data_IF_767416240352
#
_entry.id   IF_767416240352
#
_cell.length_a   1.000
_cell.length_b   1.000
_cell.length_c   1.000
_cell.angle_alpha   90.00
_cell.angle_beta   90.00
_cell.angle_gamma   90.00
#
_symmetry.space_group_name_H-M   'P 1'
#
loop_
_entity.id
_entity.type
_entity.pdbx_description
1 polymer ?
#
# COMPACT_ATOMS: atom_id res chain seq x y z
N UNK A 1 -20.28 35.94 77.59
CA UNK A 1 -19.25 36.63 77.06
C UNK A 1 -18.09 35.65 77.03
N UNK A 2 -17.71 34.99 75.76
CA UNK A 2 -16.46 34.74 75.55
C UNK A 2 -16.78 33.43 74.31
N UNK A 3 -16.08 33.61 72.97
CA UNK A 3 -15.02 32.80 72.14
C UNK A 3 -16.17 32.27 70.83
N UNK A 4 -15.89 32.65 69.95
CA UNK A 4 -16.26 31.99 68.80
C UNK A 4 -14.98 30.94 68.73
N UNK A 5 -15.39 29.71 68.20
CA UNK A 5 -14.34 29.06 67.31
C UNK A 5 -14.47 28.58 65.97
N UNK A 6 -14.21 28.95 65.19
CA UNK A 6 -14.24 28.68 63.86
C UNK A 6 -13.00 27.40 63.47
N UNK A 7 -14.03 26.45 62.80
CA UNK A 7 -13.33 25.60 62.08
C UNK A 7 -13.27 25.61 61.01
N UNK A 8 -11.95 25.71 60.27
CA UNK A 8 -11.16 26.00 59.05
C UNK A 8 -11.25 24.71 58.51
N UNK A 9 -11.68 23.98 57.36
CA UNK A 9 -11.93 23.40 56.64
C UNK A 9 -10.71 23.56 55.38
N UNK A 10 -9.63 22.95 55.91
CA UNK A 10 -8.33 22.85 54.73
C UNK A 10 -9.17 21.36 54.03
N UNK A 11 -9.26 22.19 52.62
CA UNK A 11 -9.26 21.28 51.33
C UNK A 11 -8.28 21.10 50.94
N UNK A 12 -7.35 20.15 50.73
CA UNK A 12 -5.88 19.82 50.22
C UNK A 12 -6.50 19.35 48.89
N UNK A 13 -5.60 20.61 48.32
CA UNK A 13 -6.14 20.21 46.19
C UNK A 13 -6.06 18.99 45.65
N UNK A 14 -6.71 18.34 44.96
CA UNK A 14 -6.54 17.13 43.89
C UNK A 14 -6.17 18.27 42.77
N UNK A 15 -5.22 18.09 42.30
CA UNK A 15 -4.68 18.29 40.72
C UNK A 15 -4.78 16.79 40.05
N UNK A 16 -6.07 17.12 39.53
CA UNK A 16 -7.04 15.93 38.60
C UNK A 16 -5.70 16.17 37.16
N UNK A 17 -4.52 15.44 37.16
CA UNK A 17 -3.86 15.77 35.60
C UNK A 17 -4.76 14.92 34.64
N UNK A 18 -5.04 15.55 33.63
CA UNK A 18 -5.63 15.23 32.95
C UNK A 18 -4.30 14.61 31.56
N UNK A 19 -3.57 14.15 32.04
CA UNK A 19 -2.96 13.19 31.32
C UNK A 19 -3.77 12.94 29.93
N UNK A 20 -3.36 13.83 28.77
CA UNK A 20 -3.82 13.95 27.54
C UNK A 20 -3.32 12.43 26.65
N UNK A 21 -3.98 11.53 26.76
CA UNK A 21 -3.77 10.26 25.95
C UNK A 21 -3.20 10.86 24.60
N UNK A 22 -2.07 10.48 24.23
CA UNK A 22 -1.80 10.95 23.23
C UNK A 22 -2.49 9.22 22.47
N UNK A 23 -2.88 9.40 21.49
CA UNK A 23 -3.59 8.33 21.11
C UNK A 23 -2.45 8.01 20.18
N UNK A 24 -2.11 6.80 20.38
CA UNK A 24 -1.24 6.17 19.44
C UNK A 24 -1.57 5.85 17.88
N UNK A 25 -1.12 7.03 17.28
CA UNK A 25 -1.03 6.68 15.58
C UNK A 25 -0.87 5.50 15.31
N UNK A 26 -2.35 4.74 14.85
CA UNK A 26 -2.40 3.39 14.86
C UNK A 26 -1.12 3.38 12.77
N UNK A 27 -0.65 2.54 13.09
CA UNK A 27 0.58 2.16 11.86
C UNK A 27 -0.73 2.60 10.54
N UNK A 28 -0.39 3.28 9.89
CA UNK A 28 -0.70 3.75 8.64
C UNK A 28 -1.03 2.17 7.46
N UNK A 29 -1.49 0.98 7.88
CA UNK A 29 -1.32 -0.54 6.88
C UNK A 29 -2.26 -0.33 5.66
N UNK A 30 -1.17 -0.01 4.76
CA UNK A 30 -1.56 -0.36 3.36
C UNK A 30 -1.49 -1.98 2.61
N UNK A 31 -2.92 -2.54 2.11
CA UNK A 31 -2.81 -3.14 1.40
C UNK A 31 -2.52 -3.07 0.08
N UNK A 32 -1.67 -4.30 -0.35
CA UNK A 32 -0.83 -4.03 -1.47
C UNK A 32 -1.06 -5.57 -2.43
N UNK A 33 -1.46 -5.65 -3.24
CA UNK A 33 -1.66 -6.73 -4.25
C UNK A 33 0.57 -6.75 -4.77
N UNK A 34 0.70 -8.13 -4.03
CA UNK A 34 2.43 -8.41 -4.28
C UNK A 34 2.32 -9.53 -5.17
N UNK A 35 3.24 -9.16 -6.68
CA UNK A 35 3.34 -10.71 -6.89
C UNK A 35 5.04 -10.78 -7.29
N UNK A 36 5.42 -12.11 -7.15
CA UNK A 36 6.67 -12.46 -6.89
C UNK A 36 6.92 -13.63 -7.55
N UNK A 37 8.22 -14.26 -7.37
CA UNK A 37 8.52 -15.56 -7.83
C UNK A 37 9.22 -16.23 -7.08
N UNK A 38 8.58 -17.80 -6.92
CA UNK A 38 9.61 -18.70 -5.55
C UNK A 38 10.71 -18.98 -5.81
N UNK A 39 11.47 -20.03 -5.39
CA UNK A 39 12.84 -20.48 -5.63
C UNK A 39 12.64 -21.68 -6.50
N UNK A 40 11.29 -22.26 -7.41
CA UNK A 40 11.51 -22.76 -8.81
C UNK A 40 10.83 -22.10 -9.66
N UNK A 41 10.88 -21.11 -10.03
CA UNK A 41 10.32 -19.93 -10.91
C UNK A 41 9.02 -20.03 -11.01
N UNK A 42 8.13 -20.38 -9.80
CA UNK A 42 6.32 -20.22 -10.14
C UNK A 42 6.36 -18.60 -9.75
N UNK A 43 5.52 -18.04 -10.34
CA UNK A 43 5.44 -16.57 -10.16
C UNK A 43 3.85 -16.79 -9.08
N UNK A 44 3.87 -15.80 -8.04
CA UNK A 44 2.84 -15.92 -7.46
C UNK A 44 2.09 -14.71 -6.70
N UNK A 45 0.83 -14.32 -6.69
CA UNK A 45 0.32 -12.94 -6.18
C UNK A 45 -0.20 -13.62 -4.56
N UNK A 46 -0.07 -12.06 -3.89
CA UNK A 46 -0.89 -12.29 -2.64
C UNK A 46 -1.24 -10.89 -2.26
N UNK A 47 -1.89 -10.79 -0.82
CA UNK A 47 -2.32 -9.58 -0.53
C UNK A 47 -1.51 -9.31 0.72
N UNK A 48 -0.54 -8.31 1.27
CA UNK A 48 -0.02 -7.77 1.85
C UNK A 48 -0.26 -6.25 2.21
N UNK A 49 -0.04 -6.43 4.18
CA UNK A 49 -0.13 -5.20 4.85
C UNK A 49 1.13 -4.39 4.78
N UNK A 50 1.18 -3.19 4.08
CA UNK A 50 2.18 -2.69 3.86
C UNK A 50 2.32 -1.42 5.13
N UNK A 51 3.13 -1.42 6.00
CA UNK A 51 3.46 -0.09 6.69
C UNK A 51 4.16 1.16 5.51
N UNK A 52 2.89 2.08 5.84
CA UNK A 52 3.23 2.84 4.70
C UNK A 52 3.75 4.06 5.30
N UNK A 53 3.94 4.32 6.80
CA UNK A 53 4.05 5.03 7.78
C UNK A 53 3.72 6.89 7.56
N UNK A 54 4.30 7.38 8.30
CA UNK A 54 4.49 8.98 7.87
C UNK A 54 5.54 9.56 7.49
N UNK A 55 6.45 9.37 6.22
CA UNK A 55 7.07 10.59 5.53
C UNK A 55 7.28 11.84 6.36
N UNK A 56 8.79 12.26 6.96
CA UNK A 56 9.07 13.65 7.52
C UNK A 56 9.53 13.84 6.25
N UNK A 57 9.71 14.20 5.06
CA UNK A 57 9.87 14.60 3.69
C UNK A 57 9.79 13.73 2.52
N UNK A 58 9.65 14.39 1.54
CA UNK A 58 9.90 13.66 0.15
C UNK A 58 10.98 13.11 0.15
N UNK A 59 11.37 12.11 -0.32
CA UNK A 59 12.37 11.17 -1.19
C UNK A 59 11.65 11.42 -2.67
N UNK A 60 12.52 12.02 -3.47
CA UNK A 60 12.75 11.53 -5.04
C UNK A 60 13.11 10.62 -5.32
N UNK A 61 12.38 9.89 -6.25
CA UNK A 61 12.96 8.55 -6.97
C UNK A 61 13.22 9.06 -8.44
N UNK A 62 14.09 8.90 -9.03
CA UNK A 62 15.10 8.93 -10.38
C UNK A 62 14.14 8.83 -11.38
N UNK A 63 12.77 8.29 -11.38
CA UNK A 63 11.79 8.40 -12.26
C UNK A 63 10.21 7.20 -11.94
N UNK A 64 9.42 8.43 -11.71
CA UNK A 64 8.10 8.36 -11.75
C UNK A 64 7.35 8.58 -13.64
N UNK A 65 6.38 7.53 -13.81
CA UNK A 65 5.93 8.20 -14.95
C UNK A 65 4.34 7.41 -15.11
N UNK A 66 3.55 8.05 -15.71
CA UNK A 66 2.22 7.70 -15.66
C UNK A 66 2.71 6.64 -17.52
N UNK A 67 1.54 5.99 -17.39
CA UNK A 67 1.08 5.26 -18.89
C UNK A 67 -0.33 4.87 -18.69
N UNK A 68 -0.75 4.46 -20.16
CA UNK A 68 -2.07 4.06 -20.36
C UNK A 68 -1.51 2.87 -21.14
N UNK A 69 -2.60 1.80 -20.30
CA UNK A 69 -2.78 -0.15 -20.85
C UNK A 69 -3.87 0.80 -21.68
N UNK A 70 -3.63 0.07 -23.00
CA UNK A 70 -4.45 -0.03 -24.41
C UNK A 70 -5.85 -1.00 -23.73
N UNK A 71 -7.03 -0.42 -24.30
CA UNK A 71 -8.25 -1.33 -24.12
C UNK A 71 -7.96 -2.49 -24.62
N UNK A 72 -7.14 -2.86 -25.68
CA UNK A 72 -6.79 -4.93 -25.95
C UNK A 72 -5.78 -4.96 -25.60
N UNK A 73 -5.03 -4.34 -24.71
CA UNK A 73 -3.83 -4.72 -24.11
C UNK A 73 -4.01 -6.65 -23.75
N UNK A 74 -3.05 -7.22 -24.50
CA UNK A 74 -2.97 -8.96 -23.67
C UNK A 74 -1.81 -9.21 -23.64
N UNK A 75 -1.01 -9.22 -22.95
CA UNK A 75 0.21 -10.04 -23.37
C UNK A 75 0.90 -11.21 -22.32
N UNK A 76 1.00 -11.96 -23.41
CA UNK A 76 1.20 -13.35 -23.33
C UNK A 76 2.14 -13.49 -21.87
N UNK A 77 2.64 -14.47 -21.41
CA UNK A 77 3.68 -15.12 -20.20
C UNK A 77 5.11 -14.05 -20.34
N UNK A 78 4.96 -13.24 -19.63
CA UNK A 78 6.43 -12.57 -19.47
C UNK A 78 6.88 -12.37 -17.72
N UNK A 79 8.23 -12.03 -17.10
CA UNK A 79 8.38 -11.31 -16.13
C UNK A 79 8.23 -9.81 -15.96
N UNK A 80 8.34 -9.45 -15.24
CA UNK A 80 8.28 -7.91 -14.79
C UNK A 80 9.86 -7.17 -15.10
N UNK A 81 9.86 -5.86 -16.09
CA UNK A 81 11.04 -5.30 -16.74
C UNK A 81 11.84 -4.93 -15.30
N UNK A 82 11.56 -5.24 -14.30
CA UNK A 82 12.10 -4.31 -12.77
C UNK A 82 10.91 -4.68 -11.68
N UNK A 83 11.72 -4.24 -10.46
CA UNK A 83 10.77 -4.38 -9.27
C UNK A 83 10.19 -2.46 -8.72
N UNK A 84 9.20 -2.56 -8.99
CA UNK A 84 8.25 -1.49 -9.23
C UNK A 84 6.92 -1.69 -8.20
N UNK A 85 6.55 -0.36 -8.24
CA UNK A 85 4.61 -0.21 -7.78
C UNK A 85 3.86 -0.11 -9.36
N UNK A 86 2.89 -0.49 -9.65
CA UNK A 86 2.16 -0.08 -10.53
C UNK A 86 0.69 0.53 -9.55
N UNK A 87 0.10 1.94 -9.64
CA UNK A 87 -0.74 2.08 -9.11
C UNK A 87 -2.44 2.38 -10.52
N UNK A 88 -3.16 1.81 -10.12
CA UNK A 88 -4.01 1.98 -11.01
C UNK A 88 -4.97 3.08 -10.76
N UNK A 89 -5.00 4.13 -11.65
CA UNK A 89 -5.89 5.58 -11.18
C UNK A 89 -6.81 5.51 -11.83
N UNK A 90 -7.12 5.17 -13.06
CA UNK A 90 -8.51 5.32 -13.51
C UNK A 90 -8.53 4.62 -14.92
N UNK A 91 -10.30 4.33 -15.18
CA UNK A 91 -10.40 3.31 -16.46
C UNK A 91 -10.87 2.28 -15.53
N UNK A 92 -11.14 1.05 -16.15
CA UNK A 92 -12.04 0.04 -16.15
C UNK A 92 -11.04 -0.95 -15.05
N UNK A 93 -9.51 -0.69 -15.35
CA UNK A 93 -8.56 -1.90 -15.04
C UNK A 93 -7.61 -2.88 -15.81
N UNK A 94 -7.11 -3.48 -15.19
CA UNK A 94 -6.75 -5.05 -15.82
C UNK A 94 -6.84 -5.89 -14.71
N UNK A 95 -6.15 -7.19 -15.17
CA UNK A 95 -6.09 -8.04 -14.55
C UNK A 95 -4.55 -8.94 -14.98
N UNK A 96 -4.27 -9.74 -13.76
CA UNK A 96 -2.66 -10.41 -13.89
C UNK A 96 -3.28 -11.82 -13.35
N UNK A 97 -2.59 -13.01 -14.39
CA UNK A 97 -2.82 -14.39 -14.42
C UNK A 97 -1.32 -14.77 -14.20
N UNK A 98 -1.08 -15.73 -12.96
CA UNK A 98 0.40 -15.55 -12.81
C UNK A 98 0.36 -17.20 -13.15
N UNK A 99 1.90 -17.94 -13.44
CA UNK A 99 1.52 -19.25 -13.68
C UNK A 99 0.98 -20.33 -12.69
N UNK A 100 0.85 -20.40 -11.26
CA UNK A 100 0.63 -20.87 -10.46
C UNK A 100 -1.35 -20.61 -10.68
N UNK A 101 -1.63 -20.20 -11.57
CA UNK A 101 -3.32 -20.15 -11.82
C UNK A 101 -3.83 -19.08 -11.15
N UNK A 102 -3.15 -18.07 -10.37
CA UNK A 102 -3.93 -17.15 -9.24
C UNK A 102 -4.35 -16.22 -10.36
N UNK A 103 -5.48 -15.53 -10.45
CA UNK A 103 -5.77 -14.19 -10.63
C UNK A 103 -6.21 -13.01 -10.28
N UNK A 104 -5.68 -12.05 -10.46
CA UNK A 104 -5.87 -10.50 -9.57
C UNK A 104 -6.66 -9.60 -10.60
N UNK A 105 -7.34 -8.79 -10.31
CA UNK A 105 -8.13 -7.56 -10.89
C UNK A 105 -7.97 -6.78 -10.15
N UNK A 106 -7.08 -5.60 -10.85
CA UNK A 106 -6.41 -4.63 -10.69
C UNK A 106 -7.33 -2.61 -10.87
N UNK A 107 -8.37 -2.53 -10.41
CA UNK A 107 -9.50 -2.06 -10.71
C UNK A 107 -8.79 -0.30 -10.05
N UNK A 108 -8.85 1.22 -10.72
CA UNK A 108 -8.81 1.94 -9.64
C UNK A 108 -8.22 2.04 -8.34
N UNK A 109 -7.65 2.63 -8.13
CA UNK A 109 -7.22 2.85 -6.24
C UNK A 109 -6.78 1.18 -5.82
N UNK A 110 -5.98 0.38 -6.80
CA UNK A 110 -5.55 -0.57 -6.30
C UNK A 110 -3.62 -0.47 -6.53
N UNK A 111 -2.78 -0.89 -5.46
CA UNK A 111 -1.63 -0.85 -5.84
C UNK A 111 -1.16 -2.17 -6.30
N UNK A 112 -0.47 -2.37 -7.28
CA UNK A 112 0.70 -3.70 -7.45
C UNK A 112 1.82 -3.36 -7.31
N UNK A 113 2.52 -4.19 -6.37
CA UNK A 113 3.96 -4.06 -6.42
C UNK A 113 4.09 -5.60 -6.65
N UNK A 114 5.02 -5.28 -7.97
CA UNK A 114 5.91 -6.17 -8.61
C UNK A 114 7.11 -6.92 -8.70
N UNK A 115 7.30 -7.99 -8.42
CA UNK A 115 8.97 -8.80 -8.09
C UNK A 115 9.48 -9.77 -8.69
N UNK A 116 8.56 -10.33 -9.88
CA UNK A 116 8.83 -11.40 -10.98
C UNK A 116 9.87 -11.16 -12.04
N UNK A 117 10.81 -10.90 -11.55
CA UNK A 117 11.66 -9.81 -12.52
C UNK A 117 12.76 -11.02 -13.55
N UNK A 118 12.67 -12.19 -12.98
CA UNK A 118 13.84 -13.06 -13.21
C UNK A 118 13.57 -13.26 -15.05
N UNK A 119 14.26 -13.03 -15.65
CA UNK A 119 13.95 -13.41 -17.30
C UNK A 119 13.62 -14.80 -17.68
N UNK A 120 14.69 -15.80 -16.46
CA UNK A 120 14.22 -17.11 -16.41
C UNK A 120 12.82 -18.32 -16.30
N UNK A 121 12.26 -16.92 -15.81
CA UNK A 121 10.91 -17.45 -14.95
C UNK A 121 10.00 -16.86 -16.25
N UNK A 122 8.86 -17.83 -15.51
CA UNK A 122 7.67 -17.74 -16.53
C UNK A 122 6.62 -16.20 -16.60
N UNK A 123 6.97 -15.77 -15.55
CA UNK A 123 6.28 -14.43 -15.03
C UNK A 123 4.49 -14.42 -15.24
N UNK A 124 4.08 -13.69 -15.28
CA UNK A 124 2.88 -13.50 -15.51
C UNK A 124 2.25 -13.25 -16.89
N UNK A 125 0.57 -13.27 -16.96
CA UNK A 125 -0.03 -12.43 -18.25
C UNK A 125 -0.71 -11.31 -17.74
N UNK A 126 -0.92 -10.35 -18.64
CA UNK A 126 -1.44 -9.27 -17.91
C UNK A 126 -2.78 -8.71 -19.80
N UNK A 127 -3.92 -8.60 -18.88
CA UNK A 127 -4.88 -8.59 -19.96
C UNK A 127 -6.28 -6.92 -19.45
N UNK A 128 -5.92 -6.14 -20.18
CA UNK A 128 -6.87 -4.65 -19.84
C UNK A 128 -7.98 -5.89 -19.80
N UNK A 129 -8.82 -4.98 -18.56
CA UNK A 129 -10.85 -5.37 -18.61
C UNK A 129 -11.46 -4.50 -19.41
N UNK A 130 -11.40 -3.85 -20.77
CA UNK A 130 -12.08 -2.84 -22.05
C UNK A 130 -11.51 -1.57 -21.41
N UNK A 131 -11.37 -0.63 -22.29
CA UNK A 131 -11.46 0.86 -21.85
C UNK A 131 -9.85 0.87 -21.60
N UNK A 132 -9.40 2.45 -22.33
CA UNK A 132 -7.86 2.81 -22.10
C UNK A 132 -8.06 2.93 -20.19
N UNK A 133 -7.10 2.31 -19.83
CA UNK A 133 -6.60 2.10 -18.24
C UNK A 133 -5.24 3.71 -18.06
N UNK A 134 -5.49 4.10 -17.15
CA UNK A 134 -4.23 5.01 -16.48
C UNK A 134 -4.05 4.61 -15.75
N UNK A 135 -2.46 4.15 -15.36
CA UNK A 135 -1.89 3.65 -13.89
C UNK A 135 -0.28 4.54 -14.19
N UNK A 136 0.15 4.51 -12.95
CA UNK A 136 1.61 5.02 -12.55
C UNK A 136 2.29 4.10 -12.28
N UNK A 137 3.63 4.44 -12.44
CA UNK A 137 4.59 3.69 -12.49
C UNK A 137 5.79 4.27 -11.71
N UNK A 138 6.30 3.41 -10.46
CA UNK A 138 6.91 4.00 -9.06
C UNK A 138 8.36 2.99 -8.90
N UNK A 139 9.28 2.90 -9.75
CA UNK A 139 10.53 2.07 -9.50
C UNK A 139 11.07 2.15 -7.82
N UNK A 140 11.69 1.36 -7.64
CA UNK A 140 12.00 1.09 -6.35
C UNK A 140 13.19 0.39 -6.20
N UNK A 141 14.29 0.99 -6.83
CA UNK A 141 15.84 0.02 -6.97
C UNK A 141 16.56 0.94 -7.61
#
# INVERSE_FOLDING_TARGET
>A
MRHITLTAVLTLGGWVALAGQATAQAAAVQPVTRMYSDAQGETHIETVMMDVGRSNGFSATDTDYFSRFASDMDLDWHPAPRRQFIITLSGPGYEIETSDGAVAQLPPGSVLLVEDTDPAHRGHKTRSLGGDTLVMFIPID
#
